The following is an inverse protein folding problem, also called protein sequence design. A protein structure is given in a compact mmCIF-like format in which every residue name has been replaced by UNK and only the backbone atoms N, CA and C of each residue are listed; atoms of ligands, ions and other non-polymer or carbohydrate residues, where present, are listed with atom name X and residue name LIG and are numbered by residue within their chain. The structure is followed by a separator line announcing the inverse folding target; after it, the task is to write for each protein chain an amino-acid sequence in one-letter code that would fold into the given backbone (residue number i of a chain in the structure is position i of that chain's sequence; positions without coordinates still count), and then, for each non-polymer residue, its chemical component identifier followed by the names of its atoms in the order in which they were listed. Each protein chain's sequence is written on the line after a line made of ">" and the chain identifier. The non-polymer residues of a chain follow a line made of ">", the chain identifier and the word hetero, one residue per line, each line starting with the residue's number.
data_IF_725696085997
#
_entry.id   IF_725696085997
#
_cell.length_a   1.000
_cell.length_b   1.000
_cell.length_c   1.000
_cell.angle_alpha   90.00
_cell.angle_beta   90.00
_cell.angle_gamma   90.00
#
_symmetry.space_group_name_H-M   'P 1'
#
loop_
_entity.id
_entity.type
_entity.pdbx_description
1 polymer ?
#
# COMPACT_ATOMS: atom_id res chain seq x y z
N UNK A 1 -9.83 -3.97 2.30
CA UNK A 1 -11.43 -4.45 1.94
C UNK A 1 -11.79 -5.33 3.07
N UNK A 2 -13.08 -4.88 3.70
CA UNK A 2 -13.98 -5.47 4.09
C UNK A 2 -14.74 -6.89 3.61
N UNK A 3 -14.97 -7.89 4.13
CA UNK A 3 -15.50 -8.91 3.34
C UNK A 3 -17.54 -8.29 3.72
N UNK A 4 -17.22 -9.09 2.01
CA UNK A 4 -19.02 -8.99 2.31
C UNK A 4 -20.14 -9.14 3.10
N UNK A 5 -19.73 -10.43 4.03
CA UNK A 5 -20.38 -11.21 4.88
C UNK A 5 -19.66 -11.22 6.50
N UNK A 6 -18.85 -9.99 6.54
CA UNK A 6 -18.18 -9.48 7.91
C UNK A 6 -19.15 -9.74 8.99
N UNK A 7 -19.03 -10.29 9.95
CA UNK A 7 -20.02 -10.73 10.98
C UNK A 7 -20.31 -9.13 12.07
N UNK A 8 -19.64 -8.56 12.17
CA UNK A 8 -19.31 -6.90 12.63
C UNK A 8 -18.79 -6.05 11.36
N UNK A 9 -19.15 -5.50 10.84
CA UNK A 9 -18.81 -4.71 10.15
C UNK A 9 -18.80 -3.56 10.56
N UNK A 10 -19.84 -2.87 11.14
CA UNK A 10 -19.65 -1.39 11.80
C UNK A 10 -17.96 -1.18 12.58
N UNK A 11 -17.60 -2.59 13.45
CA UNK A 11 -16.42 -2.17 14.09
C UNK A 11 -15.45 -2.56 12.85
N UNK A 12 -15.36 -3.47 11.89
CA UNK A 12 -14.00 -3.66 10.82
C UNK A 12 -14.24 -1.78 10.68
N UNK A 13 -14.65 -1.21 9.75
CA UNK A 13 -14.79 -0.05 9.58
C UNK A 13 -14.16 1.19 10.91
N UNK A 14 -14.52 0.77 11.77
CA UNK A 14 -14.09 1.81 12.71
C UNK A 14 -12.93 1.72 12.99
N UNK A 15 -12.31 -0.12 13.25
CA UNK A 15 -11.07 -0.10 13.54
C UNK A 15 -9.94 0.15 11.96
N UNK A 16 -10.29 0.25 10.57
CA UNK A 16 -9.57 0.59 9.38
C UNK A 16 -9.26 2.25 10.00
N UNK A 17 -10.53 2.97 9.95
CA UNK A 17 -10.14 4.46 10.57
C UNK A 17 -9.36 4.91 11.68
N UNK A 18 -9.40 3.85 12.39
CA UNK A 18 -8.50 4.08 13.48
C UNK A 18 -6.98 3.65 13.34
N UNK A 19 -6.79 2.70 12.19
CA UNK A 19 -5.27 2.11 11.50
C UNK A 19 -5.06 3.58 10.32
N UNK A 20 -5.82 3.87 9.89
CA UNK A 20 -5.56 5.03 8.70
C UNK A 20 -5.52 6.63 9.24
N UNK A 21 -5.46 6.46 10.69
CA UNK A 21 -5.40 7.67 11.34
C UNK A 21 -3.53 8.47 11.51
N UNK A 22 -3.22 9.02 11.42
CA UNK A 22 -1.89 9.79 11.04
C UNK A 22 -1.22 9.19 12.58
N UNK A 23 -1.39 9.48 13.51
CA UNK A 23 -0.46 8.93 15.14
C UNK A 23 0.08 6.72 14.16
N UNK A 24 -1.03 6.25 14.19
CA UNK A 24 -0.78 4.68 13.74
C UNK A 24 -0.41 5.24 12.69
N UNK A 25 -0.76 5.59 11.48
CA UNK A 25 0.77 5.58 10.19
C UNK A 25 2.44 6.26 10.41
N UNK A 26 2.31 6.87 11.26
CA UNK A 26 3.92 7.48 11.72
C UNK A 26 4.29 6.15 12.63
N UNK A 27 3.91 5.69 13.43
CA UNK A 27 4.41 4.79 14.14
C UNK A 27 4.62 2.98 13.03
N UNK A 28 3.49 3.00 12.45
CA UNK A 28 3.72 2.04 11.56
C UNK A 28 5.17 2.21 10.36
N UNK A 29 5.27 3.52 10.04
CA UNK A 29 6.39 3.68 9.21
C UNK A 29 8.16 3.46 10.12
N UNK A 30 7.55 3.68 11.62
CA UNK A 30 8.81 3.06 12.25
C UNK A 30 8.91 1.56 12.20
N UNK A 31 7.85 1.18 12.67
CA UNK A 31 8.12 -0.01 12.76
C UNK A 31 8.10 -1.34 11.82
N UNK A 32 7.36 -0.71 10.88
CA UNK A 32 7.56 -1.45 9.43
C UNK A 32 8.37 -1.08 8.44
N UNK A 33 9.30 -0.01 8.74
CA UNK A 33 10.00 0.60 7.60
C UNK A 33 9.62 0.84 5.97
N UNK A 34 8.32 1.21 6.32
CA UNK A 34 7.45 1.74 4.89
C UNK A 34 6.85 2.98 5.09
N UNK A 35 6.78 3.70 4.04
CA UNK A 35 5.55 4.75 3.64
C UNK A 35 4.55 5.03 4.22
N UNK A 36 3.92 5.51 5.14
CA UNK A 36 2.25 5.47 5.77
C UNK A 36 1.50 5.29 4.30
N UNK A 37 0.59 4.73 4.34
CA UNK A 37 -0.68 4.92 3.07
C UNK A 37 -1.47 6.25 2.89
N UNK A 38 -1.29 7.12 4.17
CA UNK A 38 -1.93 8.58 3.71
C UNK A 38 -1.18 9.58 3.89
N UNK A 39 -1.32 10.38 3.54
CA UNK A 39 -0.27 12.24 3.18
C UNK A 39 -0.23 12.40 4.48
N UNK A 40 0.44 13.48 4.48
CA UNK A 40 0.55 14.43 5.56
C UNK A 40 0.97 13.91 6.92
N UNK A 41 1.82 13.27 6.69
CA UNK A 41 2.65 12.38 7.63
C UNK A 41 3.74 12.99 8.54
N UNK A 42 4.09 12.99 9.52
CA UNK A 42 5.62 13.72 10.16
C UNK A 42 6.54 12.68 10.53
N UNK A 43 7.28 12.14 9.30
CA UNK A 43 8.30 11.37 9.53
C UNK A 43 9.62 12.06 9.80
N UNK A 44 10.03 10.91 10.84
CA UNK A 44 11.59 11.80 11.03
C UNK A 44 12.88 11.72 10.08
N UNK A 45 13.42 12.56 10.12
CA UNK A 45 14.36 12.72 8.48
C UNK A 45 15.11 11.69 8.76
N UNK A 46 15.85 11.09 9.35
CA UNK A 46 16.86 9.87 9.08
C UNK A 46 16.09 8.80 8.15
N UNK A 47 14.83 8.40 9.45
CA UNK A 47 13.82 7.35 8.62
C UNK A 47 13.31 7.91 7.10
N UNK A 48 12.82 9.04 7.19
CA UNK A 48 12.27 9.46 5.78
C UNK A 48 13.52 8.75 4.74
N UNK A 49 14.89 9.23 5.16
CA UNK A 49 16.18 9.07 4.28
C UNK A 49 16.56 7.54 3.77
N UNK A 50 15.44 6.64 4.57
CA UNK A 50 15.86 5.24 4.54
C UNK A 50 14.83 4.59 3.70
N UNK A 51 14.26 4.89 3.75
CA UNK A 51 12.23 4.59 3.21
C UNK A 51 11.38 5.34 2.70
N UNK A 52 11.42 6.54 2.17
CA UNK A 52 11.19 7.60 1.69
C UNK A 52 11.73 7.76 -0.03
N UNK A 53 11.22 8.65 -0.47
CA UNK A 53 11.72 8.93 -2.09
C UNK A 53 11.71 10.62 -2.16
N UNK A 54 12.50 11.29 -2.39
CA UNK A 54 12.76 12.45 -2.62
C UNK A 54 11.40 13.56 -3.59
N UNK A 55 10.94 14.44 -3.49
CA UNK A 55 9.77 14.93 -4.17
C UNK A 55 9.89 14.81 -5.87
N UNK A 56 10.87 15.20 -6.16
CA UNK A 56 11.26 14.50 -7.50
C UNK A 56 11.32 13.17 -8.04
N UNK A 57 12.16 12.17 -7.36
CA UNK A 57 11.90 11.00 -7.13
C UNK A 57 10.01 10.18 -7.56
N UNK A 58 9.35 11.21 -6.33
CA UNK A 58 8.14 10.65 -6.68
C UNK A 58 7.37 11.40 -7.49
N UNK A 59 7.40 12.18 -8.52
CA UNK A 59 7.55 12.42 -9.87
C UNK A 59 7.46 11.61 -10.49
N UNK A 60 8.60 10.54 -10.60
CA UNK A 60 8.86 9.65 -11.60
C UNK A 60 8.33 8.59 -11.47
N UNK A 61 7.68 7.78 -9.82
CA UNK A 61 6.39 6.68 -9.09
C UNK A 61 5.42 6.67 -10.45
N UNK A 62 5.03 5.51 -10.93
CA UNK A 62 4.29 5.06 -11.69
C UNK A 62 2.85 4.56 -10.96
N UNK A 63 1.45 5.27 -10.64
CA UNK A 63 0.41 3.86 -10.30
C UNK A 63 0.38 3.20 -10.89
N UNK A 64 -0.27 1.53 -11.04
CA UNK A 64 -0.57 0.45 -11.54
C UNK A 64 -2.30 1.24 -12.09
N UNK A 65 -2.17 0.48 -13.77
CA UNK A 65 -3.38 0.53 -14.15
C UNK A 65 -4.41 -0.21 -13.49
N UNK A 66 -4.99 -0.51 -12.64
CA UNK A 66 -5.84 -1.51 -11.81
C UNK A 66 -6.27 -1.89 -12.92
N UNK A 67 -7.39 -1.01 -13.94
CA UNK A 67 -7.97 -1.95 -14.86
C UNK A 67 -7.74 -2.44 -15.84
N UNK A 68 -6.35 -2.16 -15.95
CA UNK A 68 -5.42 -2.93 -17.43
C UNK A 68 -5.14 -4.33 -16.61
N UNK A 69 -4.99 -4.14 -15.18
CA UNK A 69 -4.16 -5.49 -14.62
C UNK A 69 -5.33 -6.40 -14.13
N UNK A 70 -5.91 -6.24 -14.19
CA UNK A 70 -7.39 -6.96 -13.85
C UNK A 70 -7.41 -7.55 -14.66
N UNK A 71 -8.15 -7.05 -15.83
CA UNK A 71 -8.25 -7.34 -17.61
C UNK A 71 -7.11 -8.27 -17.92
N UNK A 72 -5.74 -8.15 -17.50
CA UNK A 72 -5.04 -9.21 -17.92
C UNK A 72 -3.96 -9.75 -16.89
N UNK A 73 -4.58 -9.77 -15.66
CA UNK A 73 -4.04 -10.90 -14.55
C UNK A 73 -3.64 -12.41 -14.70
N UNK A 74 -4.61 -13.07 -15.81
CA UNK A 74 -4.44 -14.32 -15.90
C UNK A 74 -3.43 -14.70 -17.30
N UNK A 75 -3.27 -13.83 -18.14
CA UNK A 75 -2.46 -14.12 -18.77
C UNK A 75 -1.08 -13.72 -18.93
N UNK A 76 -1.23 -12.74 -17.99
CA UNK A 76 0.11 -12.42 -17.48
C UNK A 76 0.69 -13.50 -16.19
N UNK A 77 0.18 -14.24 -15.64
CA UNK A 77 0.40 -15.19 -14.74
C UNK A 77 0.94 -16.00 -15.75
N UNK A 78 -0.40 -16.87 -16.69
CA UNK A 78 -0.06 -18.30 -17.65
C UNK A 78 1.32 -17.89 -18.08
N UNK A 79 1.27 -16.94 -18.74
CA UNK A 79 3.42 -16.28 -19.19
C UNK A 79 4.04 -16.33 -18.17
N UNK A 80 3.92 -15.87 -17.08
CA UNK A 80 5.08 -16.00 -16.22
C UNK A 80 5.55 -17.78 -15.88
N UNK A 81 4.40 -17.93 -15.53
CA UNK A 81 4.19 -19.50 -15.25
C UNK A 81 5.33 -20.44 -16.28
N UNK A 82 4.95 -20.69 -17.32
CA UNK A 82 5.82 -20.77 -18.80
C UNK A 82 6.88 -20.87 -19.20
N UNK A 83 7.30 -19.39 -18.71
CA UNK A 83 9.03 -18.22 -19.07
C UNK A 83 9.49 -18.72 -18.40
N UNK A 84 9.01 -18.61 -17.22
CA UNK A 84 9.72 -18.35 -15.74
C UNK A 84 9.99 -19.51 -14.53
N UNK A 85 8.84 -20.52 -14.26
CA UNK A 85 8.41 -21.48 -13.48
C UNK A 85 9.01 -22.93 -14.09
N UNK A 86 8.58 -22.94 -14.97
CA UNK A 86 8.43 -24.43 -16.26
C UNK A 86 7.35 -24.96 -15.73
#
# INVERSE_FOLDING_TARGET
>A
MIQKNAPNKDNAYAYMDAMLAKAPQEAFAVDMGYNGTVTGLTVDPALHKRIGFTPEEEKTLRDLDYAFLAKNDSAMKEWWDKVFKG
#
